data_IF_021891078883
#
_entry.id   IF_021891078883
#
_cell.length_a   1.000
_cell.length_b   1.000
_cell.length_c   1.000
_cell.angle_alpha   90.00
_cell.angle_beta   90.00
_cell.angle_gamma   90.00
#
_symmetry.space_group_name_H-M   'P 1'
#
loop_
_entity.id
_entity.type
_entity.pdbx_description
1 polymer ?
#
# COMPACT_ATOMS: atom_id res chain seq x y z
N UNK A 1 -51.81 23.20 -29.77
CA UNK A 1 -50.16 22.63 -30.32
C UNK A 1 -49.92 21.62 -29.02
N UNK A 2 -49.69 20.89 -29.07
CA UNK A 2 -48.96 20.23 -27.97
C UNK A 2 -49.34 19.86 -26.30
N UNK A 3 -49.35 18.44 -25.60
CA UNK A 3 -49.45 18.03 -24.52
C UNK A 3 -48.50 17.48 -24.30
N UNK A 4 -48.11 16.99 -23.26
CA UNK A 4 -47.65 15.64 -22.34
C UNK A 4 -47.20 16.27 -21.18
N UNK A 5 -48.02 16.03 -19.78
CA UNK A 5 -47.75 14.57 -19.31
C UNK A 5 -46.60 14.38 -18.65
N UNK A 6 -46.36 14.61 -16.89
CA UNK A 6 -45.55 14.10 -15.88
C UNK A 6 -45.75 12.93 -15.41
N UNK A 7 -44.60 11.89 -14.87
CA UNK A 7 -44.93 10.67 -13.99
C UNK A 7 -44.12 11.02 -13.30
N UNK A 8 -44.62 10.40 -11.91
CA UNK A 8 -44.02 10.39 -10.41
C UNK A 8 -43.99 8.67 -10.35
N UNK A 9 -42.75 8.51 -9.92
CA UNK A 9 -42.65 6.78 -9.29
C UNK A 9 -43.17 6.28 -8.14
N UNK A 10 -43.46 5.31 -8.62
CA UNK A 10 -44.17 4.12 -7.70
C UNK A 10 -43.50 3.47 -7.03
N UNK A 11 -43.48 2.95 -5.80
CA UNK A 11 -42.62 2.08 -5.09
C UNK A 11 -43.86 0.78 -4.68
N UNK A 12 -42.89 -0.47 -5.55
CA UNK A 12 -44.10 -1.65 -5.17
C UNK A 12 -43.39 -2.90 -4.73
N UNK A 13 -43.76 -3.53 -3.42
CA UNK A 13 -43.12 -4.43 -2.78
C UNK A 13 -43.58 -5.52 -3.31
N UNK A 14 -43.11 -6.62 -3.11
CA UNK A 14 -43.67 -8.21 -3.82
C UNK A 14 -43.29 -9.00 -2.67
N UNK A 15 -44.83 -9.44 -2.19
CA UNK A 15 -44.69 -10.71 -1.24
C UNK A 15 -44.80 -11.90 -2.20
N UNK A 16 -44.06 -12.90 -1.80
CA UNK A 16 -44.09 -14.52 -2.22
C UNK A 16 -44.56 -15.31 -1.57
N UNK A 17 -45.50 -15.91 -1.50
CA UNK A 17 -46.48 -17.18 -0.87
C UNK A 17 -45.97 -18.55 -1.01
N UNK A 18 -45.17 -18.94 -0.13
CA UNK A 18 -44.79 -20.60 -0.07
C UNK A 18 -45.62 -21.74 -0.29
N UNK A 19 -45.69 -22.26 -1.17
CA UNK A 19 -46.33 -23.43 -1.66
C UNK A 19 -45.51 -24.48 -1.59
N UNK A 20 -45.86 -25.46 -0.84
CA UNK A 20 -45.31 -27.14 0.14
C UNK A 20 -46.15 -28.22 -1.19
N UNK A 21 -45.12 -28.73 -1.81
CA UNK A 21 -45.07 -29.91 -2.77
C UNK A 21 -44.56 -30.61 -2.68
N UNK A 22 -44.89 -32.22 -1.72
CA UNK A 22 -44.68 -33.35 -1.27
C UNK A 22 -44.45 -34.36 -2.59
N UNK A 23 -43.16 -34.80 -2.44
CA UNK A 23 -42.47 -35.77 -3.37
C UNK A 23 -41.85 -36.93 -2.71
N UNK A 24 -42.27 -38.22 -2.38
CA UNK A 24 -41.23 -38.92 -1.63
C UNK A 24 -39.83 -39.36 -2.52
N UNK A 25 -38.83 -39.82 -1.83
CA UNK A 25 -37.94 -40.67 -2.63
C UNK A 25 -37.11 -41.56 -1.47
N UNK A 26 -37.29 -42.59 -2.61
CA UNK A 26 -36.73 -43.98 -2.05
C UNK A 26 -35.36 -43.48 -2.00
N UNK A 27 -34.47 -44.48 -1.12
CA UNK A 27 -33.03 -44.34 -0.96
C UNK A 27 -32.42 -45.23 -1.62
N UNK A 28 -31.75 -45.22 -2.59
CA UNK A 28 -30.44 -45.86 -2.97
C UNK A 28 -29.37 -45.99 -2.44
N UNK A 29 -28.81 -46.58 -1.33
CA UNK A 29 -27.49 -47.06 -1.31
C UNK A 29 -26.54 -46.99 -2.19
N UNK A 30 -25.52 -46.04 -1.74
CA UNK A 30 -23.76 -46.11 -2.10
C UNK A 30 -23.15 -46.22 -1.20
N UNK A 31 -22.55 -47.46 -0.88
CA UNK A 31 -21.26 -47.96 0.26
C UNK A 31 -20.05 -47.11 -0.12
N UNK A 32 -19.24 -46.87 0.67
CA UNK A 32 -17.72 -46.90 1.11
C UNK A 32 -17.07 -45.76 0.41
N UNK A 33 -15.80 -45.50 1.31
CA UNK A 33 -14.53 -44.68 1.64
C UNK A 33 -14.50 -43.67 0.73
N UNK A 34 -14.19 -42.80 2.08
CA UNK A 34 -13.87 -41.54 1.97
C UNK A 34 -11.79 -41.89 1.47
N UNK A 35 -11.53 -41.45 0.16
CA UNK A 35 -10.41 -41.70 0.32
C UNK A 35 -9.83 -40.01 0.27
N UNK A 36 -9.50 -39.67 1.20
CA UNK A 36 -8.94 -38.45 1.38
C UNK A 36 -7.55 -38.37 0.63
N UNK A 37 -7.60 -37.31 -0.53
CA UNK A 37 -6.55 -36.83 -1.54
C UNK A 37 -5.38 -36.18 -0.68
N UNK A 38 -4.15 -36.96 0.18
CA UNK A 38 -2.98 -36.43 0.48
C UNK A 38 -1.75 -36.50 -0.48
N UNK A 39 -2.02 -35.83 -1.29
CA UNK A 39 -0.80 -35.38 -1.77
C UNK A 39 0.16 -34.83 -0.70
N UNK A 40 0.73 -35.28 0.46
CA UNK A 40 1.82 -34.30 0.36
C UNK A 40 2.68 -33.91 -0.74
N UNK A 41 3.21 -32.65 -0.67
CA UNK A 41 4.34 -32.42 -1.91
C UNK A 41 5.47 -32.37 -0.57
N UNK A 42 6.14 -33.25 -0.72
CA UNK A 42 7.62 -33.31 -0.18
C UNK A 42 8.36 -32.71 -1.18
N UNK A 43 8.63 -31.31 -1.54
CA UNK A 43 9.63 -30.55 -1.75
C UNK A 43 8.90 -29.16 -1.99
N UNK A 44 8.86 -28.61 -0.74
CA UNK A 44 8.62 -27.46 -0.11
C UNK A 44 10.13 -27.08 0.05
N UNK A 45 11.46 -26.50 -1.02
CA UNK A 45 12.28 -25.64 -0.95
C UNK A 45 11.43 -24.68 -0.16
N UNK A 46 12.11 -23.70 1.00
CA UNK A 46 11.92 -22.71 1.56
C UNK A 46 11.27 -21.50 0.68
N UNK A 47 10.00 -21.54 0.17
CA UNK A 47 9.76 -19.68 -0.62
C UNK A 47 10.80 -18.93 0.00
N UNK A 48 11.76 -18.65 -0.90
CA UNK A 48 12.22 -17.24 -0.66
C UNK A 48 11.30 -16.58 -1.23
N UNK A 49 10.67 -15.61 -0.03
CA UNK A 49 9.88 -14.67 -0.85
C UNK A 49 11.08 -13.70 -0.74
N UNK A 50 11.54 -13.93 -2.15
CA UNK A 50 12.38 -12.76 -2.75
C UNK A 50 11.82 -11.07 -2.35
N UNK A 51 12.11 -10.70 -1.20
CA UNK A 51 11.56 -9.23 -0.93
C UNK A 51 10.96 -8.54 -2.18
N UNK A 52 9.71 -8.38 -2.26
CA UNK A 52 9.36 -7.76 -3.56
C UNK A 52 9.70 -6.42 -3.36
N UNK A 53 10.65 -6.20 -5.21
CA UNK A 53 10.78 -4.50 -4.97
C UNK A 53 9.29 -3.49 -4.86
N UNK A 54 9.14 -2.38 -4.75
CA UNK A 54 8.14 -1.53 -5.11
C UNK A 54 8.88 -0.47 -5.17
N UNK A 55 8.39 0.56 -5.95
CA UNK A 55 8.36 2.45 -5.80
C UNK A 55 7.10 2.82 -5.17
N UNK A 56 7.54 4.18 -4.38
CA UNK A 56 6.74 4.87 -3.78
C UNK A 56 6.16 6.03 -4.78
N UNK A 57 5.38 6.11 -5.45
CA UNK A 57 4.84 7.13 -6.98
C UNK A 57 3.90 8.07 -6.29
N UNK A 58 3.80 8.86 -6.53
CA UNK A 58 3.00 9.88 -6.31
C UNK A 58 1.88 10.33 -6.64
N UNK A 59 0.83 9.71 -6.15
CA UNK A 59 -0.86 9.54 -6.90
C UNK A 59 -1.01 10.52 -8.40
N UNK A 60 -0.41 11.87 -7.71
CA UNK A 60 -0.69 13.36 -8.51
C UNK A 60 -0.35 13.08 -9.77
N UNK A 61 1.04 12.47 -9.65
CA UNK A 61 2.05 12.36 -10.76
C UNK A 61 2.96 10.99 -10.75
N UNK A 62 2.13 9.92 -10.87
CA UNK A 62 3.30 8.72 -10.85
C UNK A 62 4.60 8.29 -11.56
N UNK A 63 4.42 9.61 -12.33
CA UNK A 63 6.54 9.57 -12.66
C UNK A 63 6.72 9.69 -12.06
N UNK A 64 6.42 10.13 -10.89
CA UNK A 64 7.50 10.57 -9.32
C UNK A 64 7.87 10.25 -8.34
N UNK A 65 9.00 9.29 -8.16
CA UNK A 65 9.18 8.24 -6.78
C UNK A 65 9.54 9.29 -5.52
N UNK A 66 9.50 8.35 -4.36
CA UNK A 66 10.67 8.65 -3.31
C UNK A 66 11.74 7.96 -3.91
N UNK A 67 13.17 8.85 -3.81
CA UNK A 67 14.04 8.11 -4.22
C UNK A 67 14.95 9.27 -3.51
N UNK A 68 16.00 7.82 -3.05
CA UNK A 68 17.54 8.16 -2.22
C UNK A 68 18.02 9.51 -3.27
N UNK A 69 18.93 10.55 -2.41
CA UNK A 69 19.42 11.33 -3.48
C UNK A 69 20.70 11.42 -3.97
N UNK A 70 21.14 11.36 -5.10
CA UNK A 70 21.61 10.85 -5.61
C UNK A 70 22.52 9.49 -5.59
N UNK A 71 21.54 8.34 -5.02
CA UNK A 71 22.00 7.47 -4.86
C UNK A 71 22.80 7.11 -3.73
N UNK A 72 22.88 8.25 -2.73
CA UNK A 72 23.91 8.28 -1.68
C UNK A 72 23.73 7.36 -0.93
N UNK A 73 24.80 6.62 -0.54
CA UNK A 73 24.62 5.64 1.03
C UNK A 73 24.96 5.71 2.08
N UNK A 74 25.14 7.06 3.05
CA UNK A 74 25.31 7.57 3.82
C UNK A 74 24.20 7.39 4.88
N UNK A 75 24.08 7.58 6.03
CA UNK A 75 22.95 8.02 6.78
C UNK A 75 22.60 9.44 6.32
N UNK A 76 21.65 9.70 6.83
CA UNK A 76 21.06 11.49 6.81
C UNK A 76 21.08 11.72 5.30
N UNK A 77 20.72 11.04 4.08
CA UNK A 77 20.93 11.18 2.74
C UNK A 77 19.49 11.60 2.27
N UNK A 78 18.97 12.82 2.41
CA UNK A 78 17.43 12.99 1.66
C UNK A 78 16.82 11.95 0.94
N UNK A 79 15.57 11.46 1.20
CA UNK A 79 14.66 11.02 0.46
C UNK A 79 14.18 12.31 -0.40
N UNK A 80 13.61 12.20 -1.87
CA UNK A 80 13.14 13.46 -2.54
C UNK A 80 11.85 13.16 -3.53
N UNK A 81 11.47 14.19 -3.98
CA UNK A 81 11.05 13.40 -5.01
C UNK A 81 11.44 13.71 -6.14
N UNK A 82 11.43 12.54 -6.91
CA UNK A 82 11.97 12.27 -8.28
C UNK A 82 11.67 11.69 -9.05
N UNK A 83 12.03 11.85 -10.80
CA UNK A 83 11.42 11.05 -12.07
C UNK A 83 12.38 9.59 -11.74
N UNK A 84 11.28 8.73 -11.98
CA UNK A 84 11.46 7.47 -12.16
C UNK A 84 12.47 7.13 -13.15
N UNK A 85 13.48 6.45 -12.57
CA UNK A 85 14.90 5.94 -13.64
C UNK A 85 15.21 4.58 -13.82
N UNK A 86 14.53 4.06 -12.87
CA UNK A 86 14.68 2.31 -13.12
C UNK A 86 15.81 1.56 -12.15
N UNK A 87 16.23 3.30 -11.25
CA UNK A 87 17.45 2.60 -10.31
C UNK A 87 17.19 2.21 -9.08
N UNK A 88 18.28 1.40 -8.46
CA UNK A 88 18.12 1.04 -6.93
C UNK A 88 17.30 1.92 -5.75
N UNK A 89 18.04 3.17 -6.37
CA UNK A 89 18.10 3.88 -4.71
C UNK A 89 16.27 4.85 -5.11
N UNK A 90 15.72 4.11 -6.23
CA UNK A 90 14.40 4.55 -6.18
C UNK A 90 13.35 3.27 -5.70
N UNK A 91 13.78 2.37 -5.44
CA UNK A 91 12.95 1.01 -4.96
C UNK A 91 13.14 0.94 -3.33
N UNK A 92 12.22 0.17 -3.05
CA UNK A 92 11.86 -0.27 -1.81
C UNK A 92 11.75 -1.30 -1.37
N UNK A 93 11.93 -1.86 -0.37
CA UNK A 93 11.97 -3.35 0.07
C UNK A 93 10.81 -3.49 1.17
N UNK A 94 10.13 -3.89 1.69
CA UNK A 94 8.72 -3.53 2.50
C UNK A 94 9.03 -5.06 3.58
N UNK A 95 9.35 -4.60 5.09
CA UNK A 95 9.70 -5.82 6.12
C UNK A 95 8.86 -5.22 6.47
N UNK A 96 7.70 -6.80 7.43
CA UNK A 96 6.58 -6.16 7.83
C UNK A 96 7.14 -6.50 9.49
N UNK A 97 6.91 -5.25 10.33
CA UNK A 97 7.14 -4.80 11.27
C UNK A 97 6.08 -4.82 11.84
N UNK A 98 6.10 -6.31 13.20
CA UNK A 98 5.34 -5.77 14.23
C UNK A 98 3.96 -5.01 14.40
N UNK A 99 2.92 -5.70 13.81
CA UNK A 99 1.45 -5.16 14.87
C UNK A 99 0.82 -4.39 13.50
N UNK A 100 0.89 -4.54 11.99
CA UNK A 100 0.40 -4.06 11.04
C UNK A 100 1.83 -2.35 10.39
N UNK A 101 2.69 -2.18 11.04
CA UNK A 101 3.78 -1.08 10.17
C UNK A 101 4.79 -1.99 9.61
N UNK A 102 5.19 -1.52 8.63
CA UNK A 102 6.22 -1.95 7.98
C UNK A 102 7.37 -1.03 7.82
N UNK A 103 8.61 -1.33 7.83
CA UNK A 103 9.97 -0.51 7.39
C UNK A 103 10.44 -0.60 6.18
N UNK A 104 10.67 0.56 5.25
CA UNK A 104 10.78 0.48 4.13
C UNK A 104 12.41 0.61 3.87
N UNK A 105 13.10 -0.40 3.34
CA UNK A 105 14.41 -0.77 3.35
C UNK A 105 14.53 -0.11 1.89
N UNK A 106 15.66 0.54 1.76
CA UNK A 106 16.41 1.01 0.13
C UNK A 106 16.98 -0.26 -0.17
N UNK A 107 16.53 -0.91 -1.70
CA UNK A 107 17.27 -1.29 -2.41
C UNK A 107 18.95 -1.09 -2.84
N UNK A 108 18.84 -0.09 -2.89
CA UNK A 108 20.85 0.75 -2.88
C UNK A 108 21.09 0.52 -1.88
N UNK A 109 20.77 0.67 -0.77
CA UNK A 109 22.04 1.09 0.27
C UNK A 109 21.57 0.04 1.72
N UNK A 110 20.44 -0.77 1.51
CA UNK A 110 19.60 -1.30 2.75
C UNK A 110 19.72 -0.86 4.28
N UNK A 111 19.05 0.54 3.94
CA UNK A 111 18.39 2.03 4.64
C UNK A 111 17.32 2.00 4.48
N UNK A 112 16.70 2.53 5.66
CA UNK A 112 15.41 2.56 5.65
C UNK A 112 15.02 3.91 5.74
N UNK A 113 13.57 4.18 5.37
CA UNK A 113 13.24 5.25 4.59
C UNK A 113 12.75 6.22 6.46
N UNK A 114 13.43 6.99 6.93
CA UNK A 114 13.26 7.69 8.24
C UNK A 114 13.17 8.99 8.80
N UNK A 115 12.48 9.09 9.82
CA UNK A 115 12.29 10.94 9.46
C UNK A 115 12.96 11.06 10.78
N UNK A 116 13.96 12.16 10.52
CA UNK A 116 15.31 12.33 11.13
C UNK A 116 15.12 12.58 12.44
N UNK A 117 15.97 12.32 13.30
CA UNK A 117 15.97 12.82 14.69
C UNK A 117 14.66 11.89 15.66
N UNK A 118 13.84 11.70 14.75
CA UNK A 118 12.65 11.13 15.45
C UNK A 118 11.67 11.90 15.69
N UNK A 119 12.18 13.82 14.96
CA UNK A 119 11.57 14.69 15.25
C UNK A 119 9.80 14.84 14.36
N UNK A 120 9.24 15.92 15.37
CA UNK A 120 7.76 15.17 15.13
C UNK A 120 7.42 16.41 14.82
N UNK A 121 7.33 17.65 14.51
CA UNK A 121 7.11 18.89 13.41
C UNK A 121 6.68 18.49 12.17
N UNK A 122 5.86 19.13 11.77
CA UNK A 122 5.66 19.70 10.87
C UNK A 122 6.95 19.99 9.77
N UNK A 123 7.48 19.43 8.50
CA UNK A 123 8.65 19.62 8.18
C UNK A 123 9.61 19.18 8.13
N UNK A 124 9.71 18.25 9.38
CA UNK A 124 10.91 17.70 9.51
C UNK A 124 11.44 16.12 8.46
N UNK A 125 12.26 16.30 7.93
CA UNK A 125 13.03 15.65 6.77
C UNK A 125 12.51 14.49 6.98
N UNK A 126 13.00 13.71 5.73
CA UNK A 126 12.63 12.15 6.05
C UNK A 126 14.01 12.06 5.04
N UNK A 127 15.14 10.93 5.53
CA UNK A 127 16.02 10.69 5.08
C UNK A 127 16.15 8.95 4.98
N UNK A 128 17.37 8.43 4.11
CA UNK A 128 17.66 7.34 4.62
C UNK A 128 18.47 7.09 5.73
N UNK A 129 18.01 5.89 7.05
CA UNK A 129 19.02 5.78 7.95
C UNK A 129 19.15 4.30 8.32
N UNK A 130 20.30 3.74 9.14
CA UNK A 130 20.85 2.14 9.42
C UNK A 130 19.00 1.93 9.80
N UNK A 131 18.91 1.21 9.73
CA UNK A 131 17.56 0.30 10.24
C UNK A 131 17.37 -0.19 11.20
N UNK A 132 16.35 -0.19 12.19
CA UNK A 132 16.39 -0.30 13.54
C UNK A 132 14.88 -0.91 13.94
N UNK A 133 14.35 -0.73 15.05
CA UNK A 133 13.25 -0.78 15.46
C UNK A 133 12.29 0.64 16.04
N UNK A 134 12.77 1.81 15.72
CA UNK A 134 12.46 3.20 16.21
C UNK A 134 10.91 3.14 15.63
N UNK A 135 10.18 3.39 16.09
CA UNK A 135 8.90 4.48 15.62
C UNK A 135 8.97 5.04 14.24
N UNK A 136 10.15 6.30 14.53
CA UNK A 136 10.38 7.26 12.88
C UNK A 136 10.46 6.30 11.97
N UNK A 137 10.75 4.71 12.02
CA UNK A 137 11.10 4.27 10.70
C UNK A 137 9.98 3.67 10.00
N UNK A 138 8.73 3.40 11.32
CA UNK A 138 7.44 2.24 11.31
C UNK A 138 6.61 3.57 10.16
N UNK A 139 6.23 2.94 9.48
CA UNK A 139 5.36 3.61 8.60
C UNK A 139 3.77 2.45 8.58
N UNK A 140 2.91 2.84 8.10
CA UNK A 140 1.48 2.17 8.10
C UNK A 140 0.72 3.15 7.11
N UNK A 141 -0.02 2.05 5.87
CA UNK A 141 -0.50 2.61 4.43
C UNK A 141 -1.89 2.82 5.42
N UNK A 142 -2.61 4.19 5.11
CA UNK A 142 -3.66 4.87 5.05
C UNK A 142 -4.59 4.80 3.52
N UNK A 143 -5.54 4.39 3.32
CA UNK A 143 -6.15 4.36 2.54
C UNK A 143 -6.60 5.54 1.75
N UNK A 144 -6.49 6.07 0.51
CA UNK A 144 -7.01 7.53 0.29
C UNK A 144 -7.48 7.26 -1.49
N UNK A 145 -8.60 7.25 -1.83
CA UNK A 145 -9.06 7.55 -3.43
C UNK A 145 -8.49 6.34 -3.78
N UNK A 146 -7.15 6.35 -4.33
CA UNK A 146 -6.97 5.37 -5.64
C UNK A 146 -5.31 5.40 -5.34
N UNK A 147 -4.77 5.28 -3.74
CA UNK A 147 -3.47 5.60 -2.86
C UNK A 147 -3.51 5.55 -1.74
N UNK A 148 -2.40 5.55 -1.10
CA UNK A 148 -2.63 5.99 0.44
C UNK A 148 -1.60 7.04 0.65
N UNK A 149 -1.94 7.70 1.82
CA UNK A 149 -1.02 8.01 2.73
C UNK A 149 -0.15 7.31 3.79
N UNK A 150 0.99 7.32 3.82
CA UNK A 150 2.09 6.45 4.31
C UNK A 150 2.16 7.23 5.68
N UNK A 151 1.68 6.78 6.54
CA UNK A 151 2.10 7.49 8.07
C UNK A 151 2.47 7.10 8.95
N UNK A 152 3.76 7.85 9.52
CA UNK A 152 5.21 6.82 10.69
C UNK A 152 3.95 7.03 11.87
N UNK A 153 4.43 5.92 12.71
CA UNK A 153 4.36 5.49 13.86
C UNK A 153 4.37 6.75 14.83
N UNK A 154 5.75 7.18 15.23
CA UNK A 154 6.39 8.31 16.15
C UNK A 154 5.19 9.56 16.39
N UNK A 155 4.78 9.68 14.94
CA UNK A 155 3.65 11.27 14.90
C UNK A 155 2.57 11.13 14.38
N UNK A 156 2.08 9.97 13.58
CA UNK A 156 1.10 9.95 13.20
C UNK A 156 0.86 10.93 11.69
N UNK A 157 1.88 11.55 11.66
CA UNK A 157 2.36 12.59 10.04
C UNK A 157 2.36 11.47 9.09
N UNK A 158 1.94 11.96 7.86
CA UNK A 158 1.95 11.97 6.33
C UNK A 158 3.38 11.75 5.81
N UNK A 159 3.87 10.97 4.78
CA UNK A 159 5.04 11.10 3.90
C UNK A 159 4.53 12.26 2.82
N UNK A 160 5.23 13.19 2.90
CA UNK A 160 4.80 14.18 2.24
C UNK A 160 5.78 15.09 1.54
N UNK A 161 5.56 15.61 0.37
CA UNK A 161 6.88 16.51 -0.60
C UNK A 161 6.60 17.94 0.27
N UNK A 162 7.45 18.62 0.43
CA UNK A 162 7.61 19.87 0.61
C UNK A 162 7.54 21.00 0.28
N UNK A 163 6.38 21.82 -0.06
CA UNK A 163 5.94 22.87 -0.82
C UNK A 163 5.59 22.34 -1.88
N UNK A 164 5.04 21.00 -2.04
CA UNK A 164 3.96 20.48 -2.93
C UNK A 164 4.55 19.99 -3.93
N UNK A 165 3.84 19.61 -5.58
CA UNK A 165 4.63 18.80 -6.39
C UNK A 165 5.85 19.49 -6.95
N UNK A 166 7.21 18.87 -7.10
CA UNK A 166 8.57 19.44 -7.52
C UNK A 166 9.26 18.32 -7.61
N UNK A 167 10.32 18.45 -9.08
CA UNK A 167 11.23 17.69 -8.79
C UNK A 167 12.43 18.02 -8.21
N UNK A 168 12.68 17.21 -7.73
CA UNK A 168 14.39 17.54 -6.39
C UNK A 168 13.57 17.66 -5.12
N UNK A 169 12.05 18.32 -4.70
CA UNK A 169 11.46 18.54 -3.37
C UNK A 169 11.62 17.23 -2.44
N UNK A 170 12.15 17.54 -1.32
CA UNK A 170 12.49 17.16 -0.12
C UNK A 170 10.91 16.25 0.46
N UNK A 171 11.16 15.08 0.60
CA UNK A 171 10.08 14.55 1.25
C UNK A 171 10.35 14.78 3.16
N UNK A 172 9.04 15.10 3.57
CA UNK A 172 9.00 15.57 5.03
C UNK A 172 7.74 14.42 5.32
N UNK A 173 7.84 14.90 6.88
CA UNK A 173 6.32 14.32 7.56
C UNK A 173 5.66 15.58 7.54
N UNK A 174 4.36 15.50 7.60
CA UNK A 174 3.52 16.68 7.56
C UNK A 174 2.25 16.39 8.13
N UNK A 175 1.26 17.22 8.80
CA UNK A 175 0.09 16.48 9.16
C UNK A 175 -0.62 15.91 7.77
N UNK A 176 -1.35 14.75 7.89
CA UNK A 176 -2.21 14.34 6.88
C UNK A 176 -3.43 14.59 7.05
N UNK A 177 -3.80 15.06 5.42
CA UNK A 177 -4.93 15.28 5.07
C UNK A 177 -6.28 14.57 5.25
N UNK A 178 -7.63 15.04 5.33
CA UNK A 178 -8.98 13.66 5.63
C UNK A 178 -8.85 13.26 4.43
N UNK A 179 -8.59 14.01 3.27
CA UNK A 179 -8.69 12.95 1.79
C UNK A 179 -7.80 12.49 1.08
N UNK A 180 -6.50 13.62 1.66
CA UNK A 180 -5.05 12.87 0.75
C UNK A 180 -5.31 14.69 -0.05
N UNK A 181 -4.05 15.29 0.07
CA UNK A 181 -3.26 16.12 -1.35
C UNK A 181 -2.66 15.82 -2.07
N UNK A 182 -2.56 15.82 -3.30
CA UNK A 182 -1.55 15.88 -4.43
C UNK A 182 -0.09 15.52 -3.86
N UNK A 183 0.43 15.80 -2.87
CA UNK A 183 1.93 15.70 -2.65
C UNK A 183 1.56 14.89 -1.11
N UNK A 184 0.50 14.23 -0.90
CA UNK A 184 0.48 13.28 0.63
C UNK A 184 0.22 11.53 0.47
N UNK A 185 -0.38 11.49 -1.29
CA UNK A 185 -1.23 10.39 -1.55
C UNK A 185 -0.35 9.55 -2.68
N UNK A 186 0.19 8.18 -2.40
CA UNK A 186 1.40 7.64 -2.43
C UNK A 186 0.59 6.22 -3.26
N UNK A 187 1.41 5.88 -4.62
CA UNK A 187 0.85 4.57 -5.20
C UNK A 187 2.18 3.41 -4.96
N UNK A 188 2.37 2.29 -3.97
CA UNK A 188 3.02 1.63 -3.92
C UNK A 188 3.13 0.58 -5.31
N UNK A 189 4.09 0.42 -6.17
CA UNK A 189 3.94 -0.20 -7.76
C UNK A 189 5.11 -1.26 -7.50
N UNK A 190 4.61 -2.51 -7.65
CA UNK A 190 5.62 -3.45 -7.57
C UNK A 190 6.45 -3.79 -9.30
N UNK A 191 7.60 -3.53 -8.93
CA UNK A 191 8.70 -3.81 -9.90
C UNK A 191 9.69 -4.89 -9.91
N UNK A 192 9.95 -5.46 -11.27
CA UNK A 192 10.52 -6.32 -11.33
C UNK A 192 11.81 -6.69 -10.36
N UNK A 193 12.07 -7.43 -9.79
CA UNK A 193 13.67 -7.69 -9.14
C UNK A 193 15.16 -7.77 -9.76
N UNK A 194 14.66 -7.40 -11.56
CA UNK A 194 15.86 -6.96 -12.38
C UNK A 194 15.73 -5.69 -12.85
N UNK A 195 16.97 -4.97 -12.33
CA UNK A 195 18.08 -3.64 -12.53
C UNK A 195 18.53 -4.05 -13.85
#
# INVERSE_FOLDING_TARGET
>A
MKSNKGWAAGLGAVVVSAGLMSGSFNPAVADDSAAASTRASTDAAPRSIVAQQFTLRLAADPRQVANVRGAGTDNGVPVIQYPWSGTANERWEADSALGGYYRFKSVNSDKCLNVAGSGTANGTQVIQYTCGNADNELWRFVPKGIGYQIVVKSSNKCLNVAGGLGVGNSLIQYDCTAQGAPNDVWLPVWEPNTI
#
